data_IF_981694548649
#
_entry.id   IF_981694548649
#
_cell.length_a   1.000
_cell.length_b   1.000
_cell.length_c   1.000
_cell.angle_alpha   90.00
_cell.angle_beta   90.00
_cell.angle_gamma   90.00
#
_symmetry.space_group_name_H-M   'P 1'
#
loop_
_entity.id
_entity.type
_entity.pdbx_description
1 polymer ?
#
# COMPACT_ATOMS: atom_id res chain seq x y z
N UNK A 1 -34.80 -8.72 -29.05
CA UNK A 1 -34.14 -7.39 -28.38
C UNK A 1 -32.69 -8.20 -28.03
N UNK A 2 -31.58 -7.31 -28.31
CA UNK A 2 -30.22 -7.23 -28.22
C UNK A 2 -29.62 -6.68 -27.23
N UNK A 3 -29.50 -7.93 -26.36
CA UNK A 3 -28.73 -7.63 -24.81
C UNK A 3 -27.41 -6.54 -25.27
N UNK A 4 -27.37 -5.60 -25.08
CA UNK A 4 -26.31 -4.90 -25.55
C UNK A 4 -25.12 -5.11 -23.95
N UNK A 5 -24.28 -5.86 -24.40
CA UNK A 5 -23.43 -6.64 -23.05
C UNK A 5 -22.38 -4.99 -22.77
N UNK A 6 -22.55 -4.63 -21.91
CA UNK A 6 -21.76 -3.65 -21.32
C UNK A 6 -20.55 -3.72 -20.63
N UNK A 7 -19.42 -4.22 -21.14
CA UNK A 7 -18.19 -4.55 -20.19
C UNK A 7 -17.87 -3.31 -19.69
N UNK A 8 -18.05 -3.47 -18.14
CA UNK A 8 -17.27 -2.18 -17.27
C UNK A 8 -15.97 -2.93 -17.39
N UNK A 9 -14.67 -2.00 -17.42
CA UNK A 9 -13.26 -2.03 -16.98
C UNK A 9 -13.31 -2.00 -15.35
N UNK A 10 -13.44 -3.08 -14.48
CA UNK A 10 -13.43 -3.18 -13.02
C UNK A 10 -11.59 -3.28 -12.92
N UNK A 11 -11.41 -1.71 -12.02
CA UNK A 11 -9.96 -1.97 -11.57
C UNK A 11 -9.30 -3.65 -10.54
N UNK A 12 -8.28 -3.84 -11.05
CA UNK A 12 -7.59 -5.43 -10.50
C UNK A 12 -7.63 -4.59 -8.84
N UNK A 13 -7.90 -5.99 -8.07
CA UNK A 13 -7.95 -5.55 -6.68
C UNK A 13 -6.50 -5.00 -6.24
N UNK A 14 -5.35 -5.77 -6.79
CA UNK A 14 -4.27 -4.80 -6.09
C UNK A 14 -3.95 -3.53 -6.48
N UNK A 15 -4.64 -3.11 -7.37
CA UNK A 15 -4.89 -1.71 -8.03
C UNK A 15 -5.42 -0.61 -6.76
N UNK A 16 -6.74 -0.91 -6.59
CA UNK A 16 -7.71 -0.62 -5.62
C UNK A 16 -7.53 -0.62 -4.58
N UNK A 17 -6.54 -1.37 -3.73
CA UNK A 17 -5.74 -1.22 -2.80
C UNK A 17 -4.61 -0.43 -2.34
N UNK A 18 -3.62 -0.17 -3.62
CA UNK A 18 -3.18 0.92 -3.73
C UNK A 18 -4.11 2.28 -4.01
N UNK A 19 -4.61 2.76 -5.02
CA UNK A 19 -5.17 3.51 -5.05
C UNK A 19 -6.04 4.42 -3.90
N UNK A 20 -6.79 3.18 -2.43
CA UNK A 20 -6.97 3.40 -1.19
C UNK A 20 -5.75 3.78 -0.50
N UNK A 21 -4.80 3.60 -0.35
CA UNK A 21 -3.73 3.57 0.14
C UNK A 21 -2.96 5.38 -0.26
N UNK A 22 -2.73 5.41 -1.66
CA UNK A 22 -2.45 6.75 -2.37
C UNK A 22 -3.84 7.99 -1.45
N UNK A 23 -4.73 8.06 -1.50
CA UNK A 23 -5.82 8.59 -1.22
C UNK A 23 -6.44 8.83 0.29
N UNK A 24 -5.03 8.59 1.52
CA UNK A 24 -5.73 8.28 2.60
C UNK A 24 -6.70 9.56 2.93
N UNK A 25 -7.10 10.47 2.47
CA UNK A 25 -8.37 11.38 2.74
C UNK A 25 -9.65 10.88 2.10
N UNK A 26 -9.62 10.17 1.59
CA UNK A 26 -11.40 9.40 0.68
C UNK A 26 -11.31 7.89 1.19
N UNK A 27 -10.26 7.28 1.71
CA UNK A 27 -10.17 6.09 1.66
C UNK A 27 -10.12 5.13 2.97
N UNK A 28 -9.85 3.74 2.77
CA UNK A 28 -9.98 3.16 4.44
C UNK A 28 -8.57 3.94 5.03
N UNK A 29 -8.99 4.22 6.26
CA UNK A 29 -7.46 4.76 7.51
C UNK A 29 -6.29 4.19 7.70
N UNK A 30 -5.38 4.07 7.70
CA UNK A 30 -3.90 3.64 7.82
C UNK A 30 -4.15 2.36 9.03
N UNK A 31 -5.12 2.49 9.95
CA UNK A 31 -5.06 1.92 11.01
C UNK A 31 -5.78 0.68 10.72
N UNK A 32 -6.19 0.30 9.22
CA UNK A 32 -7.56 -0.41 8.87
C UNK A 32 -6.34 -0.98 7.82
N UNK A 33 -5.40 -0.98 7.44
CA UNK A 33 -4.81 -1.10 6.12
C UNK A 33 -4.20 -2.71 6.49
N UNK A 34 -3.79 -2.71 7.54
CA UNK A 34 -3.43 -4.51 7.83
C UNK A 34 -4.30 -5.50 7.48
N UNK A 35 -5.79 -4.83 8.59
CA UNK A 35 -6.74 -5.85 8.41
C UNK A 35 -6.56 -6.24 6.47
N UNK A 36 -7.06 -5.33 5.92
CA UNK A 36 -7.03 -4.81 4.82
C UNK A 36 -6.51 -5.66 3.47
N UNK A 37 -4.96 -5.89 3.98
CA UNK A 37 -4.29 -6.31 3.52
C UNK A 37 -4.44 -7.62 3.40
N UNK A 38 -4.72 -8.41 5.04
CA UNK A 38 -4.44 -9.62 5.12
C UNK A 38 -5.51 -10.41 4.22
N UNK A 39 -6.67 -9.45 4.63
CA UNK A 39 -7.55 -10.12 3.38
C UNK A 39 -7.74 -10.66 2.31
N UNK A 40 -6.94 -9.44 1.92
CA UNK A 40 -6.68 -9.07 0.32
C UNK A 40 -5.97 -9.98 -0.20
N UNK A 41 -5.00 -10.11 0.45
CA UNK A 41 -3.23 -11.32 0.20
C UNK A 41 -3.80 -12.68 -0.46
N UNK A 42 -4.81 -13.83 0.44
CA UNK A 42 -4.90 -14.68 0.03
C UNK A 42 -5.87 -15.22 -1.34
N UNK A 43 -6.76 -13.46 -1.96
CA UNK A 43 -7.43 -13.28 -3.28
C UNK A 43 -6.74 -12.59 -4.26
N UNK A 44 -5.13 -12.01 -3.60
CA UNK A 44 -4.44 -10.89 -5.04
C UNK A 44 -3.06 -11.81 -5.37
N UNK A 45 -2.51 -11.53 -6.54
CA UNK A 45 -1.23 -11.96 -6.70
C UNK A 45 -0.12 -10.73 -5.91
N UNK A 46 0.50 -10.96 -4.68
CA UNK A 46 1.24 -9.95 -4.34
C UNK A 46 2.52 -9.84 -5.38
N UNK A 47 3.08 -10.49 -5.90
CA UNK A 47 3.92 -10.06 -7.02
C UNK A 47 3.05 -8.67 -8.23
N UNK A 48 2.00 -8.71 -8.54
CA UNK A 48 1.17 -7.81 -8.97
C UNK A 48 0.92 -6.55 -7.94
N UNK A 49 0.73 -6.71 -7.02
CA UNK A 49 0.43 -5.03 -6.05
C UNK A 49 2.27 -4.66 -5.90
N UNK A 50 3.04 -5.51 -5.00
CA UNK A 50 4.43 -5.18 -5.66
C UNK A 50 4.56 -4.03 -7.14
N UNK A 51 4.29 -4.93 -8.32
CA UNK A 51 4.51 -4.40 -9.49
C UNK A 51 3.52 -2.82 -9.84
N UNK A 52 2.19 -2.86 -9.48
CA UNK A 52 1.73 -1.93 -9.39
C UNK A 52 2.73 -0.62 -8.57
N UNK A 53 2.73 -1.41 -6.96
CA UNK A 53 3.31 -0.11 -6.33
C UNK A 53 4.70 0.80 -6.91
N UNK A 54 5.34 0.19 -7.71
CA UNK A 54 6.19 0.76 -8.02
C UNK A 54 6.01 1.12 -9.25
N UNK A 55 5.21 1.11 -10.06
CA UNK A 55 4.54 1.80 -11.15
C UNK A 55 3.91 2.93 -10.85
N UNK A 56 3.30 3.29 -9.29
CA UNK A 56 2.82 4.60 -8.98
C UNK A 56 3.88 5.58 -8.79
N UNK A 57 5.36 5.19 -9.37
CA UNK A 57 6.32 6.01 -8.67
C UNK A 57 6.34 7.02 -7.58
N UNK A 58 5.49 6.58 -6.42
CA UNK A 58 5.23 7.06 -5.36
C UNK A 58 6.44 6.39 -4.43
N UNK A 59 7.34 6.86 -3.90
CA UNK A 59 8.48 6.28 -2.82
C UNK A 59 7.61 5.96 -1.43
N UNK A 60 6.95 6.91 -0.96
CA UNK A 60 6.54 6.39 0.35
C UNK A 60 5.44 5.58 0.45
N UNK A 61 4.24 4.91 -0.78
CA UNK A 61 3.47 4.36 -0.77
C UNK A 61 3.94 2.51 -1.03
N UNK A 62 5.33 3.01 -1.51
CA UNK A 62 6.37 1.26 -1.60
C UNK A 62 6.83 1.71 -0.39
N UNK A 63 7.14 2.16 0.47
CA UNK A 63 7.82 2.09 1.69
C UNK A 63 6.92 1.83 2.89
N UNK A 64 5.47 2.00 2.81
CA UNK A 64 4.44 2.42 3.56
C UNK A 64 3.74 0.39 3.42
N UNK A 65 3.51 0.32 1.98
CA UNK A 65 3.36 -1.01 1.57
C UNK A 65 4.35 -2.00 2.06
N UNK A 66 5.92 -1.87 2.17
CA UNK A 66 6.60 -2.83 2.67
C UNK A 66 6.62 -3.02 3.85
N UNK A 67 6.37 -1.68 4.80
CA UNK A 67 6.28 -2.07 5.82
C UNK A 67 5.37 -2.53 6.25
N UNK A 68 3.89 -2.55 6.25
CA UNK A 68 2.99 -3.11 6.54
C UNK A 68 3.15 -5.09 5.83
N UNK A 69 3.55 -4.95 4.64
CA UNK A 69 3.93 -6.35 4.27
C UNK A 69 4.60 -7.39 5.74
N UNK A 70 5.75 -6.72 6.23
CA UNK A 70 6.45 -7.00 6.83
C UNK A 70 5.94 -7.38 8.02
N UNK A 71 5.50 -6.09 8.91
CA UNK A 71 4.46 -6.42 9.98
C UNK A 71 3.62 -8.01 9.59
N UNK A 72 2.85 -8.34 8.87
CA UNK A 72 2.10 -9.51 8.37
C UNK A 72 3.14 -10.61 8.19
N UNK A 73 4.48 -10.27 8.54
CA UNK A 73 5.06 -11.44 8.18
C UNK A 73 5.53 -11.62 6.96
N UNK A 74 5.33 -11.12 5.83
CA UNK A 74 5.73 -11.16 4.66
C UNK A 74 6.78 -10.15 4.08
N UNK A 75 8.03 -11.14 3.77
CA UNK A 75 9.57 -10.16 3.85
C UNK A 75 9.46 -10.25 1.62
N UNK A 76 9.63 -8.28 1.81
CA UNK A 76 9.82 -8.22 0.39
C UNK A 76 11.45 -7.18 0.22
N UNK A 77 11.48 -7.50 -1.07
CA UNK A 77 13.26 -6.78 -1.09
C UNK A 77 12.76 -5.83 -2.20
N UNK A 78 13.14 -4.44 -1.57
CA UNK A 78 12.70 -3.36 -2.58
C UNK A 78 14.16 -2.58 -2.73
N UNK A 79 14.83 -2.64 -3.84
CA UNK A 79 16.38 -1.79 -3.91
C UNK A 79 16.03 -0.09 -3.37
N UNK A 80 16.65 0.35 -2.27
CA UNK A 80 16.30 1.34 -1.97
C UNK A 80 16.33 3.26 -2.60
N UNK A 81 16.29 3.26 -4.02
CA UNK A 81 16.11 3.92 -4.88
C UNK A 81 14.73 3.97 -4.82
N UNK A 82 14.12 3.07 -5.26
CA UNK A 82 12.57 2.98 -4.24
C UNK A 82 11.95 3.62 -3.50
N UNK A 83 12.70 3.60 -2.10
CA UNK A 83 12.03 4.28 -0.96
C UNK A 83 12.43 5.74 -1.25
N UNK A 84 11.98 6.33 0.08
CA UNK A 84 12.11 7.58 0.27
C UNK A 84 13.38 8.00 1.14
N UNK A 85 13.41 9.62 0.45
CA UNK A 85 15.21 9.74 0.90
C UNK A 85 14.82 10.55 2.44
N UNK A 86 13.79 10.12 2.96
CA UNK A 86 14.23 10.41 4.06
C UNK A 86 12.17 9.36 5.34
N UNK A 87 12.18 9.71 6.70
CA UNK A 87 11.60 9.20 7.08
C UNK A 87 10.33 10.32 7.01
N UNK A 88 9.33 9.29 6.39
CA UNK A 88 8.19 9.50 6.20
C UNK A 88 6.83 8.73 7.28
N UNK A 89 5.45 8.98 7.92
CA UNK A 89 4.61 8.84 9.03
C UNK A 89 3.84 7.57 8.12
N UNK A 90 3.67 6.79 8.87
CA UNK A 90 2.67 5.33 8.23
C UNK A 90 1.60 5.71 7.93
N UNK A 91 0.96 6.47 8.86
CA UNK A 91 -0.20 7.24 8.90
C UNK A 91 -0.06 8.70 8.62
N UNK A 92 -0.45 9.61 7.54
CA UNK A 92 0.21 11.00 7.08
C UNK A 92 -1.19 11.49 7.71
N UNK A 93 -2.44 11.80 8.45
CA UNK A 93 -2.97 11.49 8.47
C UNK A 93 -2.66 12.38 10.28
N UNK A 94 -2.12 11.39 10.64
CA UNK A 94 -1.77 11.52 12.33
C UNK A 94 -0.68 12.54 13.01
N UNK A 95 -0.28 12.26 13.59
CA UNK A 95 1.27 13.64 14.25
C UNK A 95 2.57 12.28 14.18
N UNK A 96 3.09 13.06 14.49
CA UNK A 96 4.72 12.23 13.75
C UNK A 96 5.12 12.07 15.07
N UNK A 97 4.76 10.50 15.45
CA UNK A 97 5.53 10.08 17.04
C UNK A 97 5.68 8.56 16.81
N UNK A 98 5.96 7.85 17.86
CA UNK A 98 6.35 6.52 17.79
C UNK A 98 7.46 6.09 17.29
N UNK A 99 7.54 5.04 16.93
CA UNK A 99 8.93 4.19 16.42
C UNK A 99 9.39 4.48 15.28
N UNK A 100 10.44 4.81 15.07
CA UNK A 100 11.06 4.34 13.94
C UNK A 100 11.85 3.18 13.20
N UNK A 101 11.00 2.76 12.07
CA UNK A 101 11.43 1.63 11.34
C UNK A 101 12.61 2.08 10.36
N UNK A 102 13.95 2.21 10.68
CA UNK A 102 15.49 2.43 9.35
C UNK A 102 15.16 1.82 8.04
N UNK A 103 14.92 0.32 8.11
CA UNK A 103 14.13 -0.17 7.00
C UNK A 103 13.71 0.09 5.62
N UNK A 104 12.40 0.40 6.44
CA UNK A 104 11.66 1.43 5.20
C UNK A 104 11.47 2.75 5.48
N UNK A 105 12.06 3.24 6.30
CA UNK A 105 12.20 4.89 6.35
C UNK A 105 10.56 5.07 7.08
N UNK A 106 10.32 4.41 8.15
CA UNK A 106 9.04 4.48 8.44
C UNK A 106 8.86 5.15 9.59
N UNK A 107 8.05 5.92 10.18
CA UNK A 107 7.92 6.28 11.77
C UNK A 107 6.16 5.62 12.33
N UNK A 108 6.09 4.93 13.05
CA UNK A 108 5.07 3.73 13.02
C UNK A 108 4.09 4.93 14.09
N UNK A 109 3.44 5.70 13.46
CA UNK A 109 2.59 6.38 14.44
C UNK A 109 0.95 6.17 14.79
N UNK A 110 1.18 4.95 14.55
CA UNK A 110 -0.24 4.11 15.06
C UNK A 110 -0.35 3.68 15.97
#
# INVERSE_FOLDING_TARGET
EEKECISYTIADIEKAILDSMEQVEYGVGMENMFDVLERALPLISLRKLIEYAVRFREKSLVARLGYILEQLGIKIDVPEELLPRGFIKLDPSGERKGKWNPHWRIIDNL
#
